data_IF_033206890401
#
_entry.id   IF_033206890401
#
_cell.length_a   1.000
_cell.length_b   1.000
_cell.length_c   1.000
_cell.angle_alpha   90.00
_cell.angle_beta   90.00
_cell.angle_gamma   90.00
#
_symmetry.space_group_name_H-M   'P 1'
#
loop_
_entity.id
_entity.type
_entity.pdbx_description
1 polymer ?
#
# COMPACT_ATOMS: atom_id res chain seq x y z
N UNK A 1 0.36 2.11 -21.11
CA UNK A 1 -0.31 1.18 -20.24
C UNK A 1 1.04 0.89 -19.49
N UNK A 2 0.83 1.06 -18.23
CA UNK A 2 2.16 0.96 -16.95
C UNK A 2 1.46 -0.87 -16.74
N UNK A 3 2.90 -1.60 -17.09
CA UNK A 3 2.22 -3.28 -16.83
C UNK A 3 2.12 -3.30 -15.20
N UNK A 4 0.78 -3.97 -15.14
CA UNK A 4 0.10 -4.36 -13.57
C UNK A 4 0.97 -5.40 -13.32
N UNK A 5 1.76 -5.50 -12.35
CA UNK A 5 2.27 -6.55 -12.05
C UNK A 5 1.54 -7.39 -11.19
N UNK A 6 1.74 -8.57 -11.13
CA UNK A 6 0.72 -9.71 -10.19
C UNK A 6 1.85 -10.72 -9.30
N UNK A 7 1.20 -10.38 -8.38
CA UNK A 7 1.77 -12.19 -7.27
C UNK A 7 0.47 -12.78 -7.25
N UNK A 8 0.63 -14.49 -7.75
CA UNK A 8 -0.25 -15.13 -7.28
C UNK A 8 0.20 -16.45 -6.82
N UNK A 9 -0.99 -16.44 -5.72
CA UNK A 9 -0.97 -17.53 -4.49
C UNK A 9 -2.27 -18.34 -4.46
N UNK A 10 -2.15 -19.93 -5.25
CA UNK A 10 -3.27 -20.31 -5.13
C UNK A 10 -3.49 -21.93 -3.94
N UNK A 11 -4.32 -22.25 -2.99
CA UNK A 11 -4.54 -23.03 -2.20
C UNK A 11 -5.77 -24.00 -2.23
N UNK A 12 -5.52 -24.96 -2.08
CA UNK A 12 -6.76 -25.79 -2.06
C UNK A 12 -7.08 -25.47 -0.46
N UNK A 13 -8.95 -25.72 -0.67
CA UNK A 13 -9.56 -25.43 0.76
C UNK A 13 -10.78 -26.60 0.59
N UNK A 14 -10.64 -27.24 1.37
CA UNK A 14 -11.70 -28.61 1.82
C UNK A 14 -12.91 -28.19 2.98
N UNK A 15 -14.14 -28.96 2.62
CA UNK A 15 -14.69 -28.40 3.22
C UNK A 15 -15.69 -30.14 3.53
N UNK A 16 -15.45 -30.60 4.90
CA UNK A 16 -15.68 -32.06 4.79
C UNK A 16 -17.60 -32.44 4.77
N UNK A 17 -17.83 -32.84 3.61
CA UNK A 17 -19.69 -33.24 3.93
C UNK A 17 -19.76 -34.81 4.22
N UNK A 18 -21.20 -35.19 4.57
CA UNK A 18 -21.16 -36.60 5.01
C UNK A 18 -21.42 -37.67 3.41
N UNK A 19 -20.87 -36.64 2.20
CA UNK A 19 -20.81 -37.26 0.67
C UNK A 19 -19.34 -37.38 0.54
N UNK A 20 -18.58 -36.90 1.32
CA UNK A 20 -16.84 -36.63 1.23
C UNK A 20 -16.38 -35.33 1.37
N UNK A 21 -15.14 -35.00 0.77
CA UNK A 21 -14.58 -33.79 0.71
C UNK A 21 -14.56 -32.74 -0.53
N UNK A 22 -15.60 -31.95 -0.42
CA UNK A 22 -15.84 -30.59 -1.12
C UNK A 22 -14.23 -29.68 -1.71
N UNK A 23 -13.74 -30.15 -2.46
CA UNK A 23 -12.72 -29.31 -2.52
C UNK A 23 -12.88 -28.02 -3.34
N UNK A 24 -12.40 -26.46 -2.71
CA UNK A 24 -12.32 -25.44 -3.54
C UNK A 24 -10.85 -24.73 -3.63
N UNK A 25 -10.50 -23.63 -4.43
CA UNK A 25 -9.60 -22.99 -4.95
C UNK A 25 -9.73 -21.70 -4.62
N UNK A 26 -8.29 -21.60 -3.66
CA UNK A 26 -8.46 -19.63 -3.18
C UNK A 26 -7.44 -19.02 -3.79
N UNK A 27 -7.71 -18.13 -4.49
CA UNK A 27 -6.94 -17.52 -5.08
C UNK A 27 -6.46 -15.90 -4.77
N UNK A 28 -4.93 -15.73 -3.95
CA UNK A 28 -4.89 -14.89 -2.91
C UNK A 28 -4.45 -13.81 -4.53
N UNK A 29 -4.48 -13.06 -4.64
CA UNK A 29 -3.38 -11.89 -6.07
C UNK A 29 -3.13 -10.74 -5.00
N UNK A 30 -2.25 -10.62 -5.21
CA UNK A 30 -1.81 -8.59 -5.32
C UNK A 30 -1.24 -8.07 -6.42
N UNK A 31 -1.85 -6.92 -6.87
CA UNK A 31 -1.30 -6.02 -8.06
C UNK A 31 -0.57 -4.85 -7.37
N UNK A 32 0.26 -4.53 -8.29
CA UNK A 32 0.56 -2.81 -7.95
C UNK A 32 1.60 -2.55 -9.71
N UNK A 33 2.19 -0.81 -9.53
CA UNK A 33 2.16 -0.90 -10.33
C UNK A 33 3.81 -0.10 -10.24
N UNK A 34 4.82 -0.53 -8.85
CA UNK A 34 5.79 -0.25 -8.41
C UNK A 34 6.05 1.52 -8.32
N UNK A 35 4.92 2.68 -7.94
CA UNK A 35 4.44 3.27 -8.46
C UNK A 35 3.85 3.80 -7.24
N UNK A 36 3.81 3.18 -6.08
CA UNK A 36 2.75 3.62 -4.96
C UNK A 36 1.60 3.30 -4.94
N UNK A 37 1.40 2.17 -5.28
CA UNK A 37 -0.28 2.06 -5.76
C UNK A 37 0.08 0.17 -5.65
N UNK A 38 -1.12 -0.07 -4.48
CA UNK A 38 -1.00 -1.75 -4.48
C UNK A 38 -2.53 -1.98 -4.10
N UNK A 39 -3.16 -2.91 -4.77
CA UNK A 39 -4.41 -3.72 -4.10
C UNK A 39 -4.72 -5.42 -4.55
N UNK A 40 -5.28 -5.72 -3.03
CA UNK A 40 -5.00 -7.06 -3.18
C UNK A 40 -6.54 -7.80 -2.70
N UNK A 41 -6.53 -8.87 -3.47
CA UNK A 41 -8.21 -9.49 -4.06
C UNK A 41 -7.89 -10.82 -3.57
N UNK A 42 -8.61 -11.71 -2.85
CA UNK A 42 -8.89 -12.84 -2.29
C UNK A 42 -10.14 -13.31 -2.89
N UNK A 43 -10.36 -14.99 -3.75
CA UNK A 43 -11.62 -15.25 -3.94
C UNK A 43 -11.26 -16.61 -4.10
N UNK A 44 -12.64 -17.49 -3.93
CA UNK A 44 -12.39 -19.00 -3.97
C UNK A 44 -13.41 -19.66 -5.13
N UNK A 45 -13.20 -20.74 -5.66
CA UNK A 45 -13.76 -21.14 -6.80
C UNK A 45 -14.02 -22.56 -6.60
N UNK A 46 -14.95 -23.35 -7.69
CA UNK A 46 -14.55 -24.71 -7.99
C UNK A 46 -13.23 -24.71 -8.85
N UNK A 47 -13.22 -23.79 -9.89
CA UNK A 47 -12.19 -23.69 -10.61
C UNK A 47 -10.94 -22.95 -10.22
N UNK A 48 -9.31 -23.11 -10.64
CA UNK A 48 -8.10 -22.51 -10.82
C UNK A 48 -8.33 -21.08 -11.09
N UNK A 49 -9.07 -21.47 -12.78
CA UNK A 49 -8.57 -20.05 -13.50
C UNK A 49 -9.97 -18.86 -13.30
N UNK A 50 -10.90 -19.60 -12.90
CA UNK A 50 -11.66 -18.72 -12.31
C UNK A 50 -11.67 -18.06 -11.33
N UNK A 51 -11.06 -18.89 -10.18
CA UNK A 51 -10.41 -18.34 -8.99
C UNK A 51 -9.80 -17.17 -9.06
N UNK A 52 -8.34 -17.63 -9.71
CA UNK A 52 -7.47 -16.40 -10.22
C UNK A 52 -8.51 -14.74 -10.88
N UNK A 53 -8.91 -15.22 -11.73
CA UNK A 53 -9.31 -13.84 -12.28
C UNK A 53 -10.58 -13.30 -11.43
N UNK A 54 -11.11 -13.82 -10.87
CA UNK A 54 -12.47 -12.78 -10.33
C UNK A 54 -11.43 -12.41 -8.87
N UNK A 55 -10.33 -12.69 -8.37
CA UNK A 55 -9.31 -12.22 -7.76
C UNK A 55 -8.47 -11.02 -7.96
N UNK A 56 -8.15 -11.24 -9.06
CA UNK A 56 -7.60 -10.13 -10.27
C UNK A 56 -8.53 -8.72 -10.40
N UNK A 57 -9.76 -9.11 -10.10
CA UNK A 57 -11.09 -8.16 -10.60
C UNK A 57 -11.46 -7.78 -9.30
N UNK A 58 -11.21 -8.61 -7.77
CA UNK A 58 -11.51 -7.91 -6.80
C UNK A 58 -10.33 -7.00 -6.53
N UNK A 59 -8.62 -7.52 -6.61
CA UNK A 59 -7.58 -6.77 -6.55
C UNK A 59 -7.45 -5.12 -7.23
N UNK A 60 -8.04 -5.07 -8.64
CA UNK A 60 -8.36 -3.95 -8.94
C UNK A 60 -9.49 -3.18 -8.37
N UNK A 61 -10.28 -3.31 -7.98
CA UNK A 61 -11.39 -2.94 -7.07
C UNK A 61 -10.72 -2.34 -5.44
N UNK A 62 -9.83 -3.11 -5.20
CA UNK A 62 -9.48 -2.59 -3.57
C UNK A 62 -7.78 -2.02 -3.86
N UNK A 63 -7.41 -0.92 -4.71
CA UNK A 63 -6.36 -0.43 -5.60
C UNK A 63 -6.35 0.82 -4.01
N UNK A 64 -5.30 0.83 -3.39
CA UNK A 64 -5.14 2.56 -2.48
C UNK A 64 -3.91 2.68 -2.33
N UNK A 65 -3.29 4.47 -2.28
CA UNK A 65 -2.19 4.49 -2.91
C UNK A 65 -1.31 4.49 -1.39
N UNK A 66 -0.42 4.62 -1.49
CA UNK A 66 1.02 4.34 -0.56
C UNK A 66 1.74 5.07 -0.32
N UNK A 67 2.02 6.32 0.90
CA UNK A 67 3.07 6.82 1.18
C UNK A 67 4.28 6.52 1.07
N UNK A 68 5.60 6.40 0.32
CA UNK A 68 6.68 6.46 0.35
C UNK A 68 7.48 7.40 0.88
N UNK A 69 8.55 6.99 1.04
CA UNK A 69 9.26 8.43 2.33
C UNK A 69 11.13 7.73 1.59
N UNK A 70 11.27 8.25 3.46
CA UNK A 70 13.17 8.31 3.13
C UNK A 70 13.65 8.14 4.79
N UNK A 71 14.53 7.30 4.91
CA UNK A 71 15.10 6.79 6.10
C UNK A 71 15.46 7.85 6.82
N UNK A 72 16.46 8.92 6.36
CA UNK A 72 17.03 10.14 6.28
C UNK A 72 16.87 11.11 5.75
N UNK A 73 17.66 11.91 5.34
CA UNK A 73 17.30 12.86 4.40
C UNK A 73 17.29 12.89 3.27
N UNK A 74 16.26 13.77 2.84
CA UNK A 74 15.39 13.58 1.37
C UNK A 74 16.38 14.35 0.46
N UNK A 75 17.23 13.24 -0.03
CA UNK A 75 17.68 13.06 -1.59
C UNK A 75 17.27 12.03 -2.76
N UNK A 76 17.43 12.89 -3.63
CA UNK A 76 16.84 11.67 -4.68
C UNK A 76 15.54 11.33 -4.32
N UNK A 77 14.85 10.40 -5.28
CA UNK A 77 13.60 9.98 -5.16
C UNK A 77 12.91 8.90 -3.66
N UNK A 78 11.91 9.18 -3.43
CA UNK A 78 11.71 8.17 -1.90
C UNK A 78 11.64 6.61 -2.45
N UNK A 79 12.57 6.07 -1.45
CA UNK A 79 12.91 4.73 -1.37
C UNK A 79 12.41 3.52 -0.35
N UNK A 80 11.67 4.24 0.52
CA UNK A 80 11.57 3.74 1.82
C UNK A 80 9.95 3.81 2.38
N UNK A 81 9.87 4.03 3.47
CA UNK A 81 8.63 4.52 4.14
C UNK A 81 8.59 5.88 4.78
N UNK A 82 7.80 6.43 5.31
CA UNK A 82 8.24 7.80 5.64
C UNK A 82 7.69 7.40 7.30
N UNK A 83 7.01 6.64 7.87
CA UNK A 83 6.72 6.14 9.66
C UNK A 83 6.81 4.19 9.51
N UNK A 84 6.81 4.47 10.98
CA UNK A 84 6.90 3.10 11.51
C UNK A 84 5.25 2.61 11.65
N UNK A 85 4.76 1.60 10.61
CA UNK A 85 3.48 1.20 10.26
C UNK A 85 3.26 -0.26 11.00
N UNK A 86 2.11 -0.30 11.64
CA UNK A 86 1.77 -1.64 11.92
C UNK A 86 0.60 -2.25 11.44
N UNK A 87 0.28 -3.09 10.83
CA UNK A 87 -1.20 -3.60 10.94
C UNK A 87 -1.34 -5.02 10.99
N UNK A 88 -2.45 -5.43 11.51
CA UNK A 88 -2.74 -6.61 12.11
C UNK A 88 -4.01 -6.99 11.05
N UNK A 89 -4.54 -8.34 11.27
CA UNK A 89 -5.23 -9.56 10.63
C UNK A 89 -5.70 -11.01 11.73
N UNK A 90 -6.42 -10.75 12.15
CA UNK A 90 -6.67 -12.27 12.89
C UNK A 90 -5.24 -12.08 14.03
N UNK A 91 -4.55 -12.81 14.18
CA UNK A 91 -4.14 -12.98 15.30
C UNK A 91 -2.33 -12.67 14.40
N UNK A 92 -2.09 -12.28 13.37
CA UNK A 92 -1.10 -12.02 12.98
C UNK A 92 -0.69 -10.37 12.96
N UNK A 93 0.31 -9.99 13.13
CA UNK A 93 0.65 -8.50 12.90
C UNK A 93 1.70 -8.19 12.41
N UNK A 94 2.01 -7.38 11.52
CA UNK A 94 3.27 -7.46 10.73
C UNK A 94 3.41 -5.64 10.92
N UNK A 95 4.66 -5.56 11.22
CA UNK A 95 5.20 -3.87 11.55
C UNK A 95 6.21 -4.14 10.92
N UNK A 96 5.95 -2.61 9.93
CA UNK A 96 7.25 -2.01 8.98
C UNK A 96 7.97 -1.05 9.56
N UNK A 97 9.49 -0.75 9.06
CA UNK A 97 10.56 -0.11 9.48
C UNK A 97 11.00 0.49 8.22
N UNK A 98 11.03 1.64 8.48
CA UNK A 98 11.98 2.51 7.34
C UNK A 98 13.83 2.14 7.27
N UNK A 99 14.48 1.90 6.43
CA UNK A 99 15.68 1.25 6.14
C UNK A 99 16.81 2.13 5.01
N UNK A 100 17.53 2.55 5.16
CA UNK A 100 18.70 3.50 4.83
C UNK A 100 18.41 2.80 3.03
N UNK A 101 19.30 3.21 2.25
CA UNK A 101 19.36 2.86 1.13
C UNK A 101 20.62 1.75 0.77
N UNK A 102 20.33 0.62 0.19
CA UNK A 102 20.58 -0.64 -0.29
C UNK A 102 20.58 -1.69 0.53
N UNK A 103 19.54 -1.26 1.20
CA UNK A 103 19.64 -2.37 2.56
C UNK A 103 18.27 -3.41 1.99
N UNK A 104 17.70 -2.84 0.80
CA UNK A 104 16.72 -3.95 -0.11
C UNK A 104 15.68 -4.46 1.16
N UNK A 105 14.86 -4.93 0.83
CA UNK A 105 13.13 -5.45 1.75
C UNK A 105 13.64 -6.74 2.61
N UNK A 106 14.03 -6.53 3.57
CA UNK A 106 14.11 -7.68 5.10
C UNK A 106 12.43 -7.90 4.77
N UNK A 107 12.33 -8.80 4.44
CA UNK A 107 10.47 -9.46 4.72
C UNK A 107 10.32 -10.81 4.21
N UNK A 108 9.18 -11.59 4.64
CA UNK A 108 8.87 -12.55 3.97
C UNK A 108 8.75 -12.84 2.89
N UNK A 109 8.71 -13.65 2.25
CA UNK A 109 8.78 -13.85 0.86
C UNK A 109 7.58 -13.08 0.13
N UNK A 110 6.33 -13.07 0.35
CA UNK A 110 4.91 -12.30 0.46
C UNK A 110 4.91 -11.59 0.68
N UNK A 111 5.42 -10.95 1.76
CA UNK A 111 5.38 -9.40 2.38
C UNK A 111 6.57 -8.67 1.16
N UNK A 112 7.38 -8.86 1.07
CA UNK A 112 8.91 -8.54 -0.17
C UNK A 112 8.33 -8.76 -1.05
N UNK A 113 7.10 -9.25 -1.88
CA UNK A 113 6.86 -9.32 -2.91
C UNK A 113 5.82 -8.07 -3.03
N UNK A 114 4.74 -8.09 -1.88
CA UNK A 114 3.94 -7.03 -1.68
C UNK A 114 4.59 -5.44 -1.93
N UNK A 115 5.74 -5.32 -0.99
CA UNK A 115 6.43 -4.02 -1.32
C UNK A 115 7.24 -3.94 -2.30
N UNK A 116 7.45 -5.16 -2.97
CA UNK A 116 7.74 -4.66 -4.35
C UNK A 116 7.09 -4.01 -5.25
N UNK A 117 6.24 -4.90 -4.88
CA UNK A 117 4.71 -4.31 -6.16
C UNK A 117 3.99 -2.66 -5.62
N UNK A 118 4.05 -2.33 -4.54
CA UNK A 118 3.95 -1.12 -3.69
C UNK A 118 5.29 0.07 -4.37
N UNK A 119 6.35 -0.53 -5.01
CA UNK A 119 7.17 0.56 -5.46
C UNK A 119 8.20 0.99 -3.59
N UNK A 120 8.30 0.24 -3.07
CA UNK A 120 9.76 0.17 -2.08
C UNK A 120 10.88 -0.49 -2.20
N UNK A 121 11.47 -0.04 -1.71
CA UNK A 121 13.03 -0.64 -2.19
C UNK A 121 13.62 -0.45 -1.05
N UNK A 122 13.71 -0.36 0.39
CA UNK A 122 14.24 -0.45 1.68
C UNK A 122 13.11 -0.69 2.69
N UNK A 123 13.18 -1.29 3.03
CA UNK A 123 12.38 -1.61 3.99
C UNK A 123 13.19 -2.37 5.34
N UNK A 124 12.80 -2.73 6.71
CA UNK A 124 12.47 -3.98 7.78
C UNK A 124 11.02 -3.96 7.73
N UNK A 125 11.18 -5.64 8.45
CA UNK A 125 9.53 -5.92 8.70
C UNK A 125 10.06 -6.67 10.37
N UNK A 126 9.07 -6.91 10.88
CA UNK A 126 8.70 -7.86 11.97
C UNK A 126 7.51 -8.66 11.98
N UNK A 127 7.35 -9.43 12.23
CA UNK A 127 6.12 -10.24 12.02
C UNK A 127 6.00 -11.11 12.85
N UNK A 128 4.59 -10.81 13.91
CA UNK A 128 4.15 -11.65 14.85
C UNK A 128 3.32 -12.48 14.56
N UNK A 129 2.78 -13.81 15.60
CA UNK A 129 1.46 -14.45 15.50
C UNK A 129 1.71 -15.61 14.34
N UNK A 130 0.32 -16.45 14.12
CA UNK A 130 0.22 -17.51 13.17
C UNK A 130 0.74 -16.83 11.58
N UNK A 131 1.96 -16.16 10.96
CA UNK A 131 2.19 -16.07 10.08
C UNK A 131 2.63 -16.98 9.23
N UNK A 132 2.89 -17.88 9.37
CA UNK A 132 2.06 -19.21 8.32
C UNK A 132 0.28 -19.02 7.49
N UNK A 133 -0.55 -18.27 7.81
CA UNK A 133 -1.61 -18.20 7.48
C UNK A 133 -1.08 -17.08 6.50
N UNK A 134 -0.91 -17.05 5.49
CA UNK A 134 -0.37 -16.30 4.21
C UNK A 134 -1.79 -15.18 4.46
N UNK A 135 -2.49 -15.45 3.76
CA UNK A 135 -3.70 -14.61 3.68
C UNK A 135 -3.75 -13.32 4.57
N UNK A 136 -3.81 -13.92 6.29
CA UNK A 136 -3.81 -13.20 7.09
C UNK A 136 -2.76 -12.20 7.16
N UNK A 137 -1.24 -12.64 6.74
CA UNK A 137 0.19 -11.86 6.71
C UNK A 137 -0.05 -10.83 5.60
N UNK A 138 -0.49 -11.11 4.70
CA UNK A 138 -0.80 -10.20 3.18
C UNK A 138 -1.97 -9.04 3.66
N UNK A 139 -3.24 -9.51 4.27
CA UNK A 139 -3.75 -8.70 4.75
C UNK A 139 -3.38 -7.53 5.39
N UNK A 140 -2.70 -8.27 6.52
CA UNK A 140 -2.08 -7.18 7.83
C UNK A 140 -1.26 -6.09 7.37
N UNK A 141 0.10 -6.94 5.91
CA UNK A 141 0.70 -6.46 5.35
C UNK A 141 0.03 -5.00 4.75
N UNK A 142 -1.01 -4.99 3.66
CA UNK A 142 -1.94 -4.33 3.35
C UNK A 142 -2.43 -2.96 4.38
N UNK A 143 -3.16 -3.53 5.25
CA UNK A 143 -3.11 -2.48 6.20
C UNK A 143 -2.28 -1.30 6.58
N UNK A 144 -0.71 -2.37 7.22
CA UNK A 144 0.08 -1.60 7.38
C UNK A 144 1.09 -0.31 6.25
N UNK A 145 0.71 -0.59 5.32
CA UNK A 145 0.98 0.12 3.77
C UNK A 145 -0.05 0.83 3.57
N UNK A 146 -1.20 0.97 4.03
CA UNK A 146 -2.40 2.15 3.66
C UNK A 146 -2.18 3.27 5.00
N UNK A 147 -2.10 2.13 5.79
CA UNK A 147 -1.64 3.63 7.21
C UNK A 147 -0.37 4.82 6.92
N UNK A 148 0.52 4.53 5.83
CA UNK A 148 1.21 5.41 5.64
C UNK A 148 0.73 6.83 5.23
N UNK A 149 -0.31 6.92 4.79
CA UNK A 149 -1.19 8.10 4.83
C UNK A 149 -2.18 8.10 5.88
N UNK A 150 -1.73 7.50 6.69
CA UNK A 150 -2.70 7.57 7.98
C UNK A 150 -1.78 8.90 8.77
N UNK A 151 -0.94 9.24 8.76
CA UNK A 151 -0.13 10.32 9.51
C UNK A 151 -0.14 11.73 9.06
N UNK A 152 -1.02 12.52 9.71
CA UNK A 152 -0.60 13.87 8.94
C UNK A 152 -0.15 14.83 9.11
N UNK A 153 0.28 15.42 8.31
CA UNK A 153 1.96 16.01 7.96
C UNK A 153 1.49 17.50 7.40
N UNK A 154 2.23 18.57 7.66
CA UNK A 154 2.11 19.96 7.24
C UNK A 154 1.73 19.94 5.51
N UNK A 155 2.50 18.90 4.69
CA UNK A 155 2.36 18.84 3.25
C UNK A 155 0.82 18.51 2.60
N UNK A 156 0.20 17.74 3.51
CA UNK A 156 -1.42 17.38 3.49
C UNK A 156 -1.86 18.26 4.20
N UNK A 157 -2.14 19.12 4.62
CA UNK A 157 -2.76 20.22 5.02
C UNK A 157 -3.51 20.94 3.81
N UNK A 158 -4.62 21.18 3.89
CA UNK A 158 -5.61 22.16 3.21
C UNK A 158 -4.96 23.32 2.75
N UNK A 159 -4.57 24.12 2.12
CA UNK A 159 -4.50 25.13 1.32
C UNK A 159 -5.24 25.99 1.93
N UNK A 160 -4.96 26.94 2.54
CA UNK A 160 -5.64 27.79 2.85
C UNK A 160 -5.17 28.97 2.18
N UNK A 161 -5.84 29.25 1.20
CA UNK A 161 -5.64 30.26 0.42
C UNK A 161 -5.80 32.09 1.10
N UNK A 162 -4.78 32.27 2.04
CA UNK A 162 -4.94 33.36 2.64
C UNK A 162 -4.53 34.59 0.95
N UNK A 163 -5.86 34.98 0.73
CA UNK A 163 -6.35 36.34 0.28
C UNK A 163 -5.61 37.14 0.53
N UNK A 164 -4.55 37.83 0.35
CA UNK A 164 -4.03 39.26 0.38
C UNK A 164 -5.14 40.58 0.57
N UNK A 165 -5.56 40.84 1.32
CA UNK A 165 -6.92 42.48 0.72
C UNK A 165 -6.15 42.92 -0.26
N UNK A 166 -7.16 43.06 -1.41
CA UNK A 166 -6.85 44.10 -2.29
C UNK A 166 -6.39 45.16 -2.16
N UNK A 167 -6.40 45.95 -0.68
CA UNK A 167 -5.59 47.23 -0.80
C UNK A 167 -4.16 46.72 -0.31
N UNK A 168 -3.74 45.71 -0.14
CA UNK A 168 -2.57 45.02 0.07
C UNK A 168 -1.58 45.04 -1.07
N UNK A 169 -2.21 43.69 -1.82
CA UNK A 169 -2.14 43.35 -3.21
C UNK A 169 -1.75 44.41 -3.97
N UNK A 170 -2.79 45.59 -4.07
CA UNK A 170 -2.74 46.43 -5.01
C UNK A 170 -2.31 47.86 -4.77
N UNK A 171 -1.78 48.07 -3.43
CA UNK A 171 -1.70 49.04 -2.45
C UNK A 171 -0.28 50.39 -3.69
N UNK A 172 0.34 49.31 -4.07
CA UNK A 172 1.53 50.00 -4.95
C UNK A 172 1.18 50.68 -6.00
N UNK A 173 0.07 49.73 -6.95
CA UNK A 173 -0.60 50.48 -8.00
C UNK A 173 -1.19 51.48 -7.75
N UNK A 174 -1.91 51.61 -6.62
CA UNK A 174 -2.90 52.76 -6.23
C UNK A 174 -2.42 53.80 -5.72
N UNK A 175 -0.86 53.81 -5.19
CA UNK A 175 -0.13 54.91 -5.48
C UNK A 175 1.00 55.33 -6.05
N UNK A 176 1.01 54.81 -7.51
CA UNK A 176 1.59 55.29 -8.83
C UNK A 176 0.07 55.82 -9.27
N UNK A 177 -0.92 55.49 -9.10
CA UNK A 177 -1.43 56.23 -10.33
C UNK A 177 -2.48 57.61 -9.76
N UNK A 178 -2.11 57.91 -8.54
CA UNK A 178 -2.14 59.44 -8.13
C UNK A 178 -1.40 60.35 -8.51
N UNK A 179 -0.20 60.01 -9.47
CA UNK A 179 0.36 61.11 -9.99
C UNK A 179 -0.27 62.01 -11.03
N UNK A 180 -1.41 62.50 -10.63
CA UNK A 180 -1.91 63.83 -11.91
C UNK A 180 -0.88 64.91 -11.48
#
# INVERSE_FOLDING_TARGET
>A
MRQILTLEQIKPVQKQTRAGQRTRFKAIVVIGDSEGHVGLGIKTSKEVATAIRAAIIIAKLSVLPIRRGYWGTNLGEPHSLPTKESGKCGSVTVRLIPAPRGTGIVASPAVKRLLQLAGVQDAYSSSAGSTKTLENTLKATFVAVGNTYGFLTPNLWKENKLTRSPLEEFGDVLREGKRY
#
